data_IF_014481440276
#
_entry.id   IF_014481440276
#
_cell.length_a   1.000
_cell.length_b   1.000
_cell.length_c   1.000
_cell.angle_alpha   90.00
_cell.angle_beta   90.00
_cell.angle_gamma   90.00
#
_symmetry.space_group_name_H-M   'P 1'
#
loop_
_entity.id
_entity.type
_entity.pdbx_description
1 polymer ?
#
# COMPACT_ATOMS: atom_id res chain seq x y z
N UNK A 1 -3.55 -38.74 10.18
CA UNK A 1 -2.85 -37.55 9.61
C UNK A 1 -3.93 -37.01 8.91
N UNK A 2 -4.76 -37.69 7.83
CA UNK A 2 -6.07 -37.18 7.73
C UNK A 2 -6.75 -36.13 8.87
N UNK A 3 -7.12 -37.12 9.85
CA UNK A 3 -7.94 -36.62 11.50
C UNK A 3 -6.82 -35.10 11.91
N UNK A 4 -5.99 -35.25 11.68
CA UNK A 4 -4.70 -34.12 12.08
C UNK A 4 -5.86 -32.91 10.78
N UNK A 5 -5.50 -33.02 10.05
CA UNK A 5 -5.79 -32.19 8.89
C UNK A 5 -7.19 -31.44 9.20
N UNK A 6 -7.89 -32.41 8.93
CA UNK A 6 -9.54 -32.28 9.69
C UNK A 6 -9.83 -31.40 10.99
N UNK A 7 -8.79 -31.87 11.85
CA UNK A 7 -9.10 -30.89 12.92
C UNK A 7 -8.18 -29.28 13.08
N UNK A 8 -7.49 -29.23 12.15
CA UNK A 8 -6.90 -27.92 11.63
C UNK A 8 -7.80 -27.09 11.34
N UNK A 9 -8.60 -27.71 10.04
CA UNK A 9 -9.11 -27.10 8.98
C UNK A 9 -10.77 -26.66 9.87
N UNK A 10 -11.05 -27.42 10.78
CA UNK A 10 -12.15 -27.05 11.51
C UNK A 10 -12.02 -25.78 12.18
N UNK A 11 -11.15 -25.35 12.68
CA UNK A 11 -10.83 -23.99 13.75
C UNK A 11 -11.97 -22.92 12.77
N UNK A 12 -12.95 -22.71 13.15
CA UNK A 12 -13.83 -21.56 12.51
C UNK A 12 -13.77 -20.43 13.23
N UNK A 13 -13.38 -20.21 14.41
CA UNK A 13 -13.06 -18.71 15.34
C UNK A 13 -12.16 -18.46 14.67
N UNK A 14 -12.34 -17.13 14.41
CA UNK A 14 -11.46 -15.98 14.67
C UNK A 14 -10.18 -15.71 15.63
N UNK A 15 -8.86 -16.61 15.32
CA UNK A 15 -7.59 -15.95 16.49
C UNK A 15 -8.17 -14.40 16.93
N UNK A 16 -7.79 -14.29 18.32
CA UNK A 16 -7.94 -13.50 19.10
C UNK A 16 -6.90 -12.02 18.35
N UNK A 17 -7.85 -11.24 18.35
CA UNK A 17 -7.01 -9.59 17.61
C UNK A 17 -5.45 -10.01 18.37
N UNK A 18 -4.39 -10.29 17.42
CA UNK A 18 -3.16 -9.82 18.44
C UNK A 18 -2.81 -8.59 18.30
N UNK A 19 -2.63 -8.40 19.67
CA UNK A 19 -1.79 -6.65 19.71
C UNK A 19 -1.22 -6.59 18.69
N UNK A 20 -1.37 -5.42 17.87
CA UNK A 20 -0.98 -4.55 17.19
C UNK A 20 0.89 -5.01 16.95
N UNK A 21 1.47 -5.65 16.42
CA UNK A 21 2.78 -5.33 16.84
C UNK A 21 2.94 -4.03 16.40
N UNK A 22 4.08 -3.20 16.90
CA UNK A 22 4.47 -2.31 16.40
C UNK A 22 5.38 -1.91 15.03
N UNK A 23 4.12 -2.22 14.41
CA UNK A 23 4.50 -2.16 13.08
C UNK A 23 4.74 -0.94 11.93
N UNK A 24 5.56 -0.13 11.35
CA UNK A 24 5.52 0.68 10.55
C UNK A 24 4.79 1.36 9.12
N UNK A 25 3.88 1.06 9.93
CA UNK A 25 2.46 1.10 8.84
C UNK A 25 2.49 1.82 7.88
N UNK A 26 3.57 2.92 7.89
CA UNK A 26 3.61 4.01 6.97
C UNK A 26 4.48 3.53 5.84
N UNK A 27 5.68 2.31 6.10
CA UNK A 27 6.49 1.75 5.63
C UNK A 27 5.47 0.60 4.78
N UNK A 28 5.01 0.00 5.38
CA UNK A 28 4.30 -0.73 4.56
C UNK A 28 3.21 -0.47 3.17
N UNK A 29 2.70 0.81 4.05
CA UNK A 29 1.56 1.42 2.87
C UNK A 29 2.87 1.99 1.78
N UNK A 30 3.88 2.52 1.86
CA UNK A 30 4.73 2.71 0.57
C UNK A 30 5.36 1.79 -0.15
N UNK A 31 5.25 0.59 0.63
CA UNK A 31 5.90 -0.77 -0.46
C UNK A 31 4.92 -1.08 -1.06
N UNK A 32 3.05 -1.15 -0.25
CA UNK A 32 2.20 -1.12 -1.41
C UNK A 32 2.44 -0.27 -2.32
N UNK A 33 2.12 0.94 -1.92
CA UNK A 33 2.47 2.00 -2.97
C UNK A 33 3.37 1.45 -4.38
N UNK A 34 4.57 1.08 -4.40
CA UNK A 34 5.59 0.89 -4.94
C UNK A 34 5.38 -0.23 -5.85
N UNK A 35 4.38 -1.06 -5.62
CA UNK A 35 3.95 -2.21 -6.27
C UNK A 35 2.72 -1.45 -7.04
N UNK A 36 1.86 -0.91 -6.52
CA UNK A 36 0.59 -0.42 -6.81
C UNK A 36 1.37 0.34 -8.51
N UNK A 37 2.22 0.92 -8.13
CA UNK A 37 3.00 1.82 -9.52
C UNK A 37 4.00 1.28 -10.37
N UNK A 38 4.23 0.07 -9.86
CA UNK A 38 5.27 -0.67 -10.57
C UNK A 38 3.76 -1.47 -11.74
N UNK A 39 2.97 -1.74 -11.30
CA UNK A 39 2.10 -2.41 -12.16
C UNK A 39 0.51 -1.71 -12.08
N UNK A 40 0.78 -0.05 -12.64
CA UNK A 40 -0.02 0.49 -12.94
C UNK A 40 -1.06 0.44 -13.79
N UNK A 41 -0.70 -0.06 -14.96
CA UNK A 41 -0.89 -0.50 -16.32
C UNK A 41 -2.15 -1.35 -16.08
N UNK A 42 -1.67 -2.47 -15.37
CA UNK A 42 -2.66 -3.48 -15.30
C UNK A 42 -3.24 -3.18 -14.44
N UNK A 43 -3.33 -2.36 -13.17
CA UNK A 43 -4.98 -1.99 -12.87
C UNK A 43 -5.60 -1.01 -13.74
N UNK A 44 -5.25 -0.31 -14.46
CA UNK A 44 -5.60 0.54 -15.23
C UNK A 44 -6.53 -0.46 -15.79
N UNK A 45 -6.34 -1.45 -16.49
CA UNK A 45 -7.15 -2.09 -17.39
C UNK A 45 -8.38 -2.60 -16.81
N UNK A 46 -7.77 -3.29 -15.20
CA UNK A 46 -8.97 -3.64 -14.09
C UNK A 46 -9.82 -2.21 -13.55
N UNK A 47 -9.16 -1.29 -13.48
CA UNK A 47 -10.16 -0.26 -13.45
C UNK A 47 -11.45 -0.41 -14.21
N UNK A 48 -11.02 -0.72 -15.36
CA UNK A 48 -12.61 -0.67 -16.66
C UNK A 48 -13.58 -1.61 -16.18
N UNK A 49 -13.28 -2.22 -15.17
CA UNK A 49 -14.48 -3.92 -14.89
C UNK A 49 -14.80 -2.90 -13.60
N UNK A 50 -14.06 -2.92 -12.80
CA UNK A 50 -14.21 -2.35 -11.32
C UNK A 50 -14.01 -1.10 -10.59
N UNK A 51 -14.80 -0.85 -10.05
CA UNK A 51 -14.53 0.98 -9.54
C UNK A 51 -13.57 0.83 -8.00
N UNK A 52 -13.58 0.00 -7.71
CA UNK A 52 -12.43 -0.19 -6.38
C UNK A 52 -10.83 0.19 -6.79
N UNK A 53 -10.85 -0.61 -7.88
CA UNK A 53 -9.22 -0.34 -8.33
C UNK A 53 -9.12 1.58 -9.11
N UNK A 54 -10.37 2.08 -9.78
CA UNK A 54 -10.44 3.15 -10.07
C UNK A 54 -9.90 4.29 -8.77
N UNK A 55 -10.55 4.26 -7.44
CA UNK A 55 -10.48 4.79 -6.54
C UNK A 55 -8.94 4.34 -6.26
N UNK A 56 -8.12 3.10 -6.31
CA UNK A 56 -7.23 2.79 -5.45
C UNK A 56 -6.06 3.52 -6.49
N UNK A 57 -5.95 3.87 -7.86
CA UNK A 57 -5.29 4.69 -8.84
C UNK A 57 -5.12 5.87 -8.80
N UNK A 58 -6.51 6.41 -7.91
CA UNK A 58 -7.05 7.93 -7.77
C UNK A 58 -6.01 8.22 -6.47
N UNK A 59 -5.50 7.02 -5.54
CA UNK A 59 -4.60 7.64 -3.98
C UNK A 59 -3.14 7.36 -4.64
N UNK A 60 -3.49 6.48 -5.67
CA UNK A 60 -1.67 6.06 -5.68
C UNK A 60 -0.92 7.18 -6.82
N UNK A 61 -1.75 7.74 -7.44
CA UNK A 61 -1.16 9.07 -8.19
C UNK A 61 -1.21 9.94 -7.03
N UNK A 62 -2.54 10.59 -6.45
CA UNK A 62 -2.20 11.78 -5.25
C UNK A 62 -0.79 11.54 -4.81
N UNK A 63 -0.50 10.37 -4.05
CA UNK A 63 0.50 9.94 -3.45
C UNK A 63 2.05 10.31 -4.02
N UNK A 64 1.64 9.96 -5.02
CA UNK A 64 2.77 10.05 -5.68
C UNK A 64 2.99 11.90 -6.54
N UNK A 65 2.13 12.47 -6.71
CA UNK A 65 1.91 14.00 -6.66
C UNK A 65 2.36 14.32 -5.42
N UNK A 66 1.96 14.06 -3.93
CA UNK A 66 2.40 14.79 -3.22
C UNK A 66 4.02 14.08 -2.68
N UNK A 67 4.49 13.36 -3.07
CA UNK A 67 6.47 13.11 -2.95
C UNK A 67 6.58 13.54 -4.02
N UNK A 68 6.50 14.24 -5.04
CA UNK A 68 7.31 14.82 -5.89
C UNK A 68 7.25 16.24 -5.56
N UNK A 69 6.53 16.29 -5.29
CA UNK A 69 6.10 17.83 -4.72
C UNK A 69 6.76 17.98 -3.48
N UNK A 70 6.83 17.27 -2.43
CA UNK A 70 7.93 17.25 -0.83
C UNK A 70 9.32 16.75 -1.53
N UNK A 71 9.77 16.20 -2.47
CA UNK A 71 10.89 16.24 -3.38
C UNK A 71 11.02 17.84 -4.06
N UNK A 72 10.38 18.55 -4.26
CA UNK A 72 10.54 19.88 -5.20
C UNK A 72 10.91 21.03 -4.15
N UNK A 73 9.59 21.18 -3.36
CA UNK A 73 10.14 22.29 -1.77
C UNK A 73 11.33 22.20 -1.26
N UNK A 74 11.41 20.66 -1.29
CA UNK A 74 13.01 20.01 -0.30
C UNK A 74 14.61 21.23 -1.28
N UNK A 75 14.57 20.33 -2.73
CA UNK A 75 15.48 20.92 -3.34
C UNK A 75 15.82 22.40 -2.79
N UNK A 76 14.53 23.18 -3.23
CA UNK A 76 14.13 24.40 -3.31
C UNK A 76 14.28 25.04 -1.80
N UNK A 77 14.57 24.57 -0.65
CA UNK A 77 15.09 24.77 0.60
C UNK A 77 16.60 24.49 1.04
N UNK A 78 17.23 23.50 -0.05
CA UNK A 78 18.09 23.22 -0.03
C UNK A 78 19.05 24.29 -0.48
N UNK A 79 18.85 24.77 -1.87
CA UNK A 79 19.25 25.84 -2.56
C UNK A 79 19.39 27.21 -1.74
N UNK A 80 18.36 27.38 -1.35
CA UNK A 80 17.74 28.67 -0.14
C UNK A 80 18.88 29.00 0.83
N UNK A 81 19.59 27.83 1.44
CA UNK A 81 20.28 27.85 2.16
C UNK A 81 21.90 27.69 1.95
N UNK A 82 21.97 27.69 0.33
CA UNK A 82 23.29 27.80 0.08
C UNK A 82 23.74 28.99 -0.23
N UNK A 83 23.43 29.99 -0.42
CA UNK A 83 23.95 31.53 -0.50
C UNK A 83 24.15 32.08 0.59
#
# INVERSE_FOLDING_TARGET
MIDFLDEISSQITTPPQVVAVKQNLARDLASIHDICVKYEHDLQKLSLSRANIKILLAIVEGVKRKKEQYMKESKIVCDEFAV
#
